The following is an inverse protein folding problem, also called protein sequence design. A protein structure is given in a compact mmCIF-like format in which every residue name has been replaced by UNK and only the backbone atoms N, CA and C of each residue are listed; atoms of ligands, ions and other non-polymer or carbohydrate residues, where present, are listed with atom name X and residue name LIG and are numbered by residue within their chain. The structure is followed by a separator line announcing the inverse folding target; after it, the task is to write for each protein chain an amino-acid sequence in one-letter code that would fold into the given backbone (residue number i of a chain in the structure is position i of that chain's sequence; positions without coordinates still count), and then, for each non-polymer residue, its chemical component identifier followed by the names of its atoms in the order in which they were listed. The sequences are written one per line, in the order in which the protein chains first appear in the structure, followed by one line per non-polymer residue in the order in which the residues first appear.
data_IF_070397914558
#
_entry.id   IF_070397914558
#
_cell.length_a   1.000
_cell.length_b   1.000
_cell.length_c   1.000
_cell.angle_alpha   90.00
_cell.angle_beta   90.00
_cell.angle_gamma   90.00
#
_symmetry.space_group_name_H-M   'P 1'
#
loop_
_entity.id
_entity.type
_entity.pdbx_description
1 polymer ?
#
# COMPACT_ATOMS: atom_id res chain seq x y z
N UNK A 1 7.28 9.10 19.83
CA UNK A 1 7.14 9.74 18.50
C UNK A 1 8.21 9.77 17.44
N UNK A 2 8.65 8.26 17.90
CA UNK A 2 9.77 8.14 17.15
C UNK A 2 9.67 7.99 15.78
N UNK A 3 8.86 7.07 15.09
CA UNK A 3 8.54 7.28 13.69
C UNK A 3 7.92 8.29 12.93
N UNK A 4 7.91 9.76 13.38
CA UNK A 4 7.55 10.33 12.51
C UNK A 4 8.83 11.18 12.51
N UNK A 5 9.65 11.31 13.56
CA UNK A 5 11.14 11.51 13.61
C UNK A 5 12.00 11.07 12.58
N UNK A 6 12.21 9.42 12.74
CA UNK A 6 12.51 8.59 11.63
C UNK A 6 12.26 9.24 10.24
N UNK A 7 10.36 8.95 10.08
CA UNK A 7 10.00 9.74 8.12
C UNK A 7 10.82 11.19 7.82
N UNK A 8 10.89 12.15 8.94
CA UNK A 8 11.48 13.37 8.75
C UNK A 8 12.99 13.35 8.49
N UNK A 9 13.63 12.89 8.53
CA UNK A 9 15.51 12.20 8.36
C UNK A 9 15.23 11.81 7.14
N UNK A 10 14.56 10.59 6.67
CA UNK A 10 14.88 10.34 5.24
C UNK A 10 14.06 11.42 4.12
N UNK A 11 13.04 12.11 4.62
CA UNK A 11 12.30 12.72 3.83
C UNK A 11 13.79 14.23 3.45
N UNK A 12 14.08 14.09 4.25
CA UNK A 12 15.41 15.50 4.46
C UNK A 12 16.11 14.95 3.59
N UNK A 13 16.93 13.98 3.94
CA UNK A 13 17.62 13.28 2.95
C UNK A 13 17.54 13.19 1.84
N UNK A 14 16.62 12.76 1.50
CA UNK A 14 15.88 12.76 -0.43
C UNK A 14 16.10 13.69 -0.74
N UNK A 15 15.48 14.81 -0.31
CA UNK A 15 15.11 16.45 -0.40
C UNK A 15 16.88 17.01 -0.34
N UNK A 16 17.67 16.61 -0.10
CA UNK A 16 19.06 17.38 0.44
C UNK A 16 19.77 16.66 -0.95
N UNK A 17 19.42 15.45 -1.29
CA UNK A 17 20.33 15.00 -1.96
C UNK A 17 20.07 15.23 -3.55
N UNK A 18 19.15 15.59 -3.82
CA UNK A 18 18.16 16.52 -4.79
C UNK A 18 18.38 17.33 -5.05
N UNK A 19 18.51 18.18 -4.23
CA UNK A 19 19.10 19.69 -3.87
C UNK A 19 20.43 19.58 -4.07
N UNK A 20 21.49 18.87 -3.83
CA UNK A 20 22.97 18.57 -4.27
C UNK A 20 23.16 18.08 -5.55
N UNK A 21 22.23 17.40 -6.11
CA UNK A 21 22.24 17.46 -7.82
C UNK A 21 21.90 18.22 -8.25
N UNK A 22 21.12 19.64 -7.70
CA UNK A 22 20.86 19.97 -8.99
C UNK A 22 21.57 21.39 -8.54
N UNK A 23 22.21 21.43 -6.99
CA UNK A 23 23.20 22.55 -7.13
C UNK A 23 24.39 22.44 -7.65
N UNK A 24 24.52 20.99 -8.08
CA UNK A 24 26.10 20.46 -8.95
C UNK A 24 26.33 20.95 -10.40
N UNK A 25 24.90 20.61 -11.13
CA UNK A 25 24.43 21.03 -12.47
C UNK A 25 24.15 22.56 -12.73
N UNK A 26 24.18 23.13 -11.76
CA UNK A 26 23.25 24.60 -11.99
C UNK A 26 24.89 25.46 -12.98
N UNK A 27 26.23 25.28 -12.41
CA UNK A 27 27.13 25.88 -12.76
C UNK A 27 27.49 25.78 -14.36
N UNK A 28 26.83 24.51 -14.88
CA UNK A 28 26.91 24.58 -16.08
C UNK A 28 25.95 24.62 -17.64
N UNK A 29 24.98 25.41 -17.13
CA UNK A 29 23.62 25.91 -17.47
C UNK A 29 22.95 24.45 -18.15
N UNK A 30 23.11 23.42 -17.52
CA UNK A 30 22.32 22.44 -17.99
C UNK A 30 21.42 21.66 -16.58
N UNK A 31 20.05 21.91 -16.32
CA UNK A 31 19.50 21.38 -14.86
C UNK A 31 19.53 19.94 -15.35
N UNK A 32 19.31 19.32 -14.18
CA UNK A 32 19.57 17.43 -14.06
C UNK A 32 18.04 16.94 -14.61
N UNK A 33 16.84 18.14 -14.79
CA UNK A 33 15.79 17.89 -15.13
C UNK A 33 15.24 19.15 -16.24
N UNK A 34 15.50 18.70 -17.60
CA UNK A 34 15.30 19.89 -18.35
C UNK A 34 13.39 20.06 -18.57
N UNK A 35 12.99 21.15 -17.52
CA UNK A 35 11.56 21.39 -17.52
C UNK A 35 11.88 22.86 -18.89
N UNK A 36 11.08 22.34 -19.94
CA UNK A 36 10.93 23.46 -20.75
C UNK A 36 10.24 24.39 -20.24
N UNK A 37 10.47 25.49 -19.42
CA UNK A 37 9.55 26.26 -18.91
C UNK A 37 9.52 27.76 -19.36
N UNK A 38 8.43 28.46 -20.39
CA UNK A 38 8.65 29.22 -21.55
C UNK A 38 8.68 31.00 -20.26
N UNK A 39 9.37 30.35 -19.35
CA UNK A 39 9.21 31.88 -18.04
C UNK A 39 11.00 32.30 -17.87
N UNK A 40 11.57 33.35 -17.92
CA UNK A 40 12.60 33.95 -17.81
C UNK A 40 12.63 33.84 -15.95
N UNK A 41 13.30 33.09 -15.42
CA UNK A 41 13.81 33.03 -14.06
C UNK A 41 14.68 34.10 -13.55
N UNK A 42 14.32 35.25 -14.00
CA UNK A 42 15.38 36.73 -13.61
C UNK A 42 15.06 36.79 -11.76
N UNK A 43 14.07 36.62 -11.37
CA UNK A 43 14.14 36.68 -10.00
C UNK A 43 14.25 35.83 -8.78
N UNK A 44 14.97 36.26 -8.12
CA UNK A 44 15.81 35.03 -7.24
C UNK A 44 14.55 34.42 -6.23
N UNK A 45 13.57 35.36 -5.87
CA UNK A 45 12.50 34.79 -4.80
C UNK A 45 11.45 34.10 -5.81
N UNK A 46 11.24 34.02 -6.98
CA UNK A 46 10.19 32.81 -7.71
C UNK A 46 11.29 31.80 -7.94
N UNK A 47 12.67 31.49 -8.27
CA UNK A 47 13.61 30.47 -8.32
C UNK A 47 13.08 29.39 -6.94
N UNK A 48 13.71 30.40 -5.67
CA UNK A 48 13.24 29.53 -4.34
C UNK A 48 12.03 29.22 -3.86
N UNK A 49 10.74 29.89 -4.39
CA UNK A 49 9.64 29.29 -4.49
C UNK A 49 8.98 27.93 -5.62
N UNK A 50 9.73 28.09 -6.31
CA UNK A 50 9.79 27.22 -7.26
C UNK A 50 10.08 25.78 -6.60
N UNK A 51 11.36 26.19 -6.48
CA UNK A 51 12.64 25.10 -6.05
C UNK A 51 11.87 24.05 -5.03
N UNK A 52 11.44 24.77 -4.04
CA UNK A 52 10.88 24.54 -2.71
C UNK A 52 9.62 23.33 -3.53
N UNK A 53 8.08 23.88 -4.02
CA UNK A 53 7.11 23.44 -5.12
C UNK A 53 7.75 21.77 -5.11
N UNK A 54 8.75 22.33 -6.05
CA UNK A 54 9.28 20.91 -7.18
C UNK A 54 9.67 19.62 -5.97
N UNK A 55 10.12 20.30 -4.83
CA UNK A 55 11.07 19.08 -3.79
C UNK A 55 9.60 18.52 -3.17
N UNK A 56 8.60 19.42 -2.81
CA UNK A 56 7.63 18.92 -2.00
C UNK A 56 6.97 18.01 -2.62
N UNK A 57 6.62 18.32 -4.28
CA UNK A 57 6.01 17.25 -4.74
C UNK A 57 6.82 16.31 -5.29
N UNK A 58 7.88 16.18 -5.37
CA UNK A 58 8.37 15.25 -5.45
C UNK A 58 8.54 14.19 -4.25
N UNK A 59 8.54 14.37 -2.91
CA UNK A 59 8.40 14.06 -1.65
C UNK A 59 7.02 13.77 -1.50
N UNK A 60 6.42 14.18 -1.64
CA UNK A 60 4.73 13.34 -1.93
C UNK A 60 4.49 12.60 -3.12
N UNK A 61 5.31 12.68 -4.21
CA UNK A 61 4.76 11.64 -5.16
C UNK A 61 5.71 10.27 -4.89
N UNK A 62 7.28 10.46 -4.30
CA UNK A 62 7.74 9.55 -3.57
C UNK A 62 6.66 8.29 -2.39
N UNK A 63 5.63 9.02 -1.23
CA UNK A 63 5.12 8.31 -0.36
C UNK A 63 4.08 8.06 -0.98
N UNK A 64 3.43 8.16 -1.98
CA UNK A 64 2.26 8.29 -2.54
C UNK A 64 2.45 6.53 -3.26
N UNK A 65 3.42 6.43 -4.34
CA UNK A 65 3.56 5.63 -4.46
C UNK A 65 3.99 4.35 -3.79
N UNK A 66 4.65 4.90 -2.59
CA UNK A 66 5.29 3.44 -1.71
C UNK A 66 3.65 2.93 -1.09
N UNK A 67 2.42 4.02 -0.71
CA UNK A 67 1.78 4.05 -0.07
C UNK A 67 0.60 2.66 -1.08
N UNK A 68 0.27 3.38 -2.44
CA UNK A 68 -0.04 2.99 -2.99
C UNK A 68 -0.11 1.53 -2.93
N UNK A 69 0.97 1.05 -3.57
CA UNK A 69 1.69 -0.23 -3.52
C UNK A 69 1.43 -1.41 -2.28
N UNK A 70 1.48 -0.38 -1.35
CA UNK A 70 0.65 -1.10 0.36
C UNK A 70 -0.74 -0.94 0.64
N UNK A 71 -1.53 -0.03 -0.13
CA UNK A 71 -2.92 0.49 0.32
C UNK A 71 -3.36 -1.17 -0.50
N UNK A 72 -3.11 -1.06 -1.79
CA UNK A 72 -4.09 -1.68 -3.00
C UNK A 72 -4.27 -3.22 -2.35
N UNK A 73 -3.04 -3.89 -2.33
CA UNK A 73 -3.06 -4.78 -1.83
C UNK A 73 -3.82 -5.47 -0.22
N UNK A 74 -3.63 -4.12 0.93
CA UNK A 74 -3.87 -3.65 1.95
C UNK A 74 -5.16 -4.08 1.91
N UNK A 75 -6.16 -3.12 1.25
CA UNK A 75 -7.92 -3.08 0.89
C UNK A 75 -8.12 -4.57 0.20
N UNK A 76 -7.75 -4.79 -1.17
CA UNK A 76 -7.75 -6.33 -1.65
C UNK A 76 -8.11 -7.27 -0.59
N UNK A 77 -7.34 -7.57 0.41
CA UNK A 77 -7.20 -8.50 1.79
C UNK A 77 -8.17 -8.09 2.72
N UNK A 78 -8.40 -7.00 2.84
CA UNK A 78 -9.99 -6.41 3.40
C UNK A 78 -10.96 -6.88 3.18
N UNK A 79 -11.06 -6.34 1.96
CA UNK A 79 -12.61 -6.59 1.07
C UNK A 79 -12.69 -8.28 0.91
N UNK A 80 -11.74 -8.91 0.68
CA UNK A 80 -11.89 -10.66 0.61
C UNK A 80 -12.24 -11.10 1.73
N UNK A 81 -11.63 -10.65 3.22
CA UNK A 81 -12.11 -10.50 4.62
C UNK A 81 -13.79 -10.18 5.10
N UNK A 82 -13.95 -9.33 4.49
CA UNK A 82 -15.31 -9.12 4.54
C UNK A 82 -16.78 -9.82 3.83
N UNK A 83 -15.56 -9.68 2.44
CA UNK A 83 -16.50 -10.76 1.63
C UNK A 83 -16.89 -12.16 2.40
N UNK A 84 -16.19 -12.79 3.20
CA UNK A 84 -15.99 -13.52 3.53
C UNK A 84 -16.40 -14.21 4.80
N UNK A 85 -16.15 -13.05 5.66
CA UNK A 85 -17.52 -13.15 6.66
C UNK A 85 -18.87 -13.05 6.40
N UNK A 86 -19.13 -12.22 5.33
CA UNK A 86 -20.26 -12.10 4.81
C UNK A 86 -21.24 -13.35 4.50
N UNK A 87 -20.32 -13.73 3.62
CA UNK A 87 -21.18 -15.23 3.03
C UNK A 87 -21.11 -15.96 4.04
N UNK A 88 -20.12 -16.09 5.03
CA UNK A 88 -20.69 -16.70 6.52
C UNK A 88 -21.95 -16.55 7.26
N UNK A 89 -21.85 -14.95 6.93
CA UNK A 89 -23.30 -14.96 7.70
C UNK A 89 -24.56 -14.92 7.00
N UNK A 90 -24.57 -15.12 5.40
CA UNK A 90 -25.25 -15.47 4.89
C UNK A 90 -25.84 -16.63 5.23
N UNK A 91 -24.84 -17.58 4.86
CA UNK A 91 -24.85 -18.88 5.32
C UNK A 91 -25.81 -19.29 6.08
N UNK A 92 -25.26 -18.67 7.51
CA UNK A 92 -25.70 -19.14 8.22
C UNK A 92 -27.08 -18.44 8.89
N UNK A 93 -27.75 -17.02 8.29
CA UNK A 93 -29.06 -16.73 8.13
C UNK A 93 -29.73 -17.62 7.59
N UNK A 94 -29.20 -18.23 6.35
CA UNK A 94 -29.85 -19.45 5.45
C UNK A 94 -30.61 -20.54 5.58
N UNK A 95 -28.85 -21.21 6.78
CA UNK A 95 -29.14 -22.44 7.64
C UNK A 95 -30.05 -22.13 8.82
N UNK A 96 -30.38 -21.19 9.48
CA UNK A 96 -31.34 -20.89 10.20
C UNK A 96 -32.37 -20.98 9.99
N UNK A 97 -32.86 -20.08 8.45
CA UNK A 97 -34.24 -20.37 7.80
C UNK A 97 -34.64 -21.85 7.41
N UNK A 98 -33.02 -22.61 7.28
CA UNK A 98 -33.19 -24.08 6.45
C UNK A 98 -33.11 -25.47 7.86
N UNK A 99 -32.77 -24.83 9.02
CA UNK A 99 -32.51 -25.63 10.39
C UNK A 99 -33.91 -25.81 11.35
N UNK A 100 -34.68 -25.57 10.26
CA UNK A 100 -35.87 -26.60 10.71
C UNK A 100 -35.93 -28.12 10.03
N UNK A 101 -34.79 -28.21 9.48
CA UNK A 101 -34.38 -29.14 8.48
C UNK A 101 -33.28 -29.59 8.15
N UNK A 102 -32.02 -28.90 8.10
CA UNK A 102 -30.49 -29.20 7.68
C UNK A 102 -29.64 -29.02 8.96
N UNK A 103 -29.57 -29.59 10.15
CA UNK A 103 -28.77 -30.00 11.21
C UNK A 103 -27.78 -31.22 10.90
N UNK A 104 -28.09 -32.18 10.37
CA UNK A 104 -27.68 -33.13 10.32
C UNK A 104 -26.55 -33.54 9.02
N UNK A 105 -26.47 -32.70 7.93
CA UNK A 105 -25.78 -33.18 6.99
C UNK A 105 -24.32 -32.65 7.46
N UNK A 106 -24.14 -31.00 7.52
CA UNK A 106 -22.91 -30.32 7.90
C UNK A 106 -21.92 -31.49 9.22
N UNK A 107 -22.53 -32.06 10.19
CA UNK A 107 -21.43 -32.61 11.36
C UNK A 107 -21.23 -34.26 10.49
N UNK A 108 -22.24 -34.51 9.11
CA UNK A 108 -21.86 -35.85 8.69
C UNK A 108 -19.99 -35.28 7.52
N UNK A 109 -20.29 -33.89 7.08
CA UNK A 109 -19.12 -33.63 6.45
C UNK A 109 -17.93 -33.26 6.95
N UNK A 110 -17.97 -32.66 8.29
CA UNK A 110 -16.24 -32.71 9.20
C UNK A 110 -16.45 -33.54 9.37
N UNK A 111 -16.93 -34.66 9.67
CA UNK A 111 -16.03 -35.75 10.28
C UNK A 111 -15.81 -36.90 9.00
N UNK A 112 -15.97 -36.81 7.52
CA UNK A 112 -15.34 -36.82 6.37
C UNK A 112 -14.36 -36.24 6.24
N UNK A 113 -14.19 -35.01 6.01
CA UNK A 113 -12.88 -34.74 6.31
C UNK A 113 -11.60 -34.62 7.43
N UNK A 114 -12.31 -35.11 8.51
CA UNK A 114 -11.39 -35.37 10.00
C UNK A 114 -10.60 -36.70 9.57
N UNK A 115 -11.69 -37.24 8.84
CA UNK A 115 -11.15 -38.51 8.44
C UNK A 115 -10.10 -38.96 7.50
N UNK A 116 -10.17 -38.45 6.34
CA UNK A 116 -8.86 -37.86 5.08
C UNK A 116 -8.23 -37.48 5.78
N UNK A 117 -7.86 -36.48 6.71
CA UNK A 117 -6.96 -35.99 7.33
C UNK A 117 -5.83 -36.55 7.90
N UNK A 118 -6.79 -37.63 8.98
CA UNK A 118 -6.13 -39.13 10.00
C UNK A 118 -5.43 -39.78 8.80
N UNK A 119 -6.20 -40.00 7.55
CA UNK A 119 -5.45 -41.32 6.97
C UNK A 119 -4.31 -40.72 6.11
N UNK A 120 -4.09 -39.52 5.73
CA UNK A 120 -2.96 -38.84 4.75
C UNK A 120 -1.90 -38.69 5.62
N UNK A 121 -2.18 -38.20 7.06
CA UNK A 121 -1.07 -38.17 7.85
C UNK A 121 -0.63 -39.21 8.76
N UNK A 122 -1.39 -40.29 8.71
CA UNK A 122 -1.16 -41.86 8.93
C UNK A 122 0.03 -42.94 8.26
N UNK A 123 -0.12 -42.16 7.05
CA UNK A 123 0.67 -42.77 6.15
C UNK A 123 2.08 -41.99 6.06
N UNK A 124 2.58 -41.12 6.40
CA UNK A 124 3.90 -40.53 5.92
C UNK A 124 4.47 -40.34 6.99
N UNK A 125 4.71 -41.38 8.02
CA UNK A 125 6.00 -41.48 8.93
C UNK A 125 6.28 -42.83 9.09
#
# INVERSE_FOLDING_TARGET
NNVAFFFGIVEGAIFAITLSSVRHNVPNRSLPFEVWVPFNYTSSSIYWYLYYHQVLAHAIQGTMVVAYDTMVPGVMLLTCGQLKLLKFRLENMMQHIECDQTKQPTINVERKFLRDMIYHHGITV
#
